data_IF_380523616048
#
_entry.id   IF_380523616048
#
_cell.length_a   1.000
_cell.length_b   1.000
_cell.length_c   1.000
_cell.angle_alpha   90.00
_cell.angle_beta   90.00
_cell.angle_gamma   90.00
#
_symmetry.space_group_name_H-M   'P 1'
#
loop_
_entity.id
_entity.type
_entity.pdbx_description
1 polymer ?
#
# COMPACT_ATOMS: atom_id res chain seq x y z
N UNK A 1 -3.16 25.26 -15.04
CA UNK A 1 -3.57 23.67 -14.70
C UNK A 1 -4.95 23.66 -15.07
N UNK A 2 -5.59 23.72 -15.90
CA UNK A 2 -6.56 22.88 -17.05
C UNK A 2 -7.71 22.74 -15.76
N UNK A 3 -8.64 23.62 -15.41
CA UNK A 3 -10.15 24.03 -14.29
C UNK A 3 -10.75 22.54 -14.83
N UNK A 4 -10.85 21.82 -16.16
CA UNK A 4 -11.74 21.03 -16.85
C UNK A 4 -10.94 19.41 -15.63
N UNK A 5 -9.55 19.11 -15.27
CA UNK A 5 -9.11 18.00 -15.00
C UNK A 5 -9.91 17.75 -13.42
N UNK A 6 -10.18 19.00 -12.45
CA UNK A 6 -10.82 18.63 -11.50
C UNK A 6 -11.81 18.45 -10.94
N UNK A 7 -12.68 17.95 -11.75
CA UNK A 7 -13.85 16.75 -11.14
C UNK A 7 -13.35 15.44 -11.46
N UNK A 8 -12.33 14.76 -12.27
CA UNK A 8 -12.21 13.71 -12.36
C UNK A 8 -10.74 13.48 -11.02
N UNK A 9 -10.38 14.11 -10.42
CA UNK A 9 -9.64 13.96 -9.53
C UNK A 9 -9.96 14.22 -7.90
N UNK A 10 -11.15 15.09 -7.85
CA UNK A 10 -12.37 14.92 -6.81
C UNK A 10 -12.88 13.49 -6.88
N UNK A 11 -13.30 13.17 -7.93
CA UNK A 11 -14.20 11.45 -7.74
C UNK A 11 -13.28 10.60 -7.54
N UNK A 12 -12.18 10.22 -7.87
CA UNK A 12 -10.88 9.68 -7.49
C UNK A 12 -10.09 9.86 -6.55
N UNK A 13 -10.42 10.76 -5.89
CA UNK A 13 -10.07 11.28 -4.58
C UNK A 13 -11.02 10.53 -3.79
N UNK A 14 -12.16 11.01 -3.79
CA UNK A 14 -13.31 10.04 -3.36
C UNK A 14 -13.67 8.83 -3.25
N UNK A 15 -13.03 8.28 -4.29
CA UNK A 15 -12.83 6.59 -4.33
C UNK A 15 -12.19 5.84 -3.52
N UNK A 16 -10.71 6.78 -3.59
CA UNK A 16 -9.65 6.43 -3.17
C UNK A 16 -9.89 6.81 -1.00
N UNK A 17 -10.70 7.59 -0.99
CA UNK A 17 -10.83 7.66 0.75
C UNK A 17 -12.49 6.62 1.04
N UNK A 18 -13.17 6.58 -0.01
CA UNK A 18 -14.34 5.10 0.23
C UNK A 18 -13.29 4.07 0.72
N UNK A 19 -12.28 3.57 -0.09
CA UNK A 19 -11.85 1.81 -0.65
C UNK A 19 -10.90 2.02 1.29
N UNK A 20 -10.12 3.36 1.24
CA UNK A 20 -9.35 3.70 2.47
C UNK A 20 -9.97 3.49 3.95
N UNK A 21 -11.21 3.66 4.19
CA UNK A 21 -12.08 3.73 5.21
C UNK A 21 -12.68 2.50 5.38
N UNK A 22 -13.51 1.53 4.07
CA UNK A 22 -14.02 0.89 3.96
C UNK A 22 -12.71 -0.92 4.64
N UNK A 23 -11.32 -0.32 4.15
CA UNK A 23 -10.68 -1.17 4.86
C UNK A 23 -9.39 -1.21 6.08
N UNK A 24 -10.08 -0.09 6.12
CA UNK A 24 -10.35 0.27 8.05
C UNK A 24 -11.12 -0.13 9.22
N UNK A 25 -12.04 -0.24 8.37
CA UNK A 25 -13.86 -0.86 9.21
C UNK A 25 -13.29 -2.58 8.84
N UNK A 26 -12.93 -3.01 7.71
CA UNK A 26 -12.63 -4.71 6.97
C UNK A 26 -11.06 -5.26 7.18
N UNK A 27 -10.37 -5.48 8.29
CA UNK A 27 -8.92 -5.76 8.55
C UNK A 27 -8.91 -6.86 7.92
N UNK A 28 -9.57 -7.53 8.02
CA UNK A 28 -9.80 -8.82 7.74
C UNK A 28 -9.59 -9.25 6.31
N UNK A 29 -9.98 -8.16 5.44
CA UNK A 29 -9.51 -8.38 4.17
C UNK A 29 -8.63 -8.01 4.05
N UNK A 30 -7.60 -7.43 4.41
CA UNK A 30 -5.96 -7.43 3.99
C UNK A 30 -5.26 -8.44 4.77
N UNK A 31 -5.71 -8.29 6.39
CA UNK A 31 -4.99 -9.60 6.84
C UNK A 31 -4.86 -10.77 6.57
N UNK A 32 -6.31 -11.44 6.50
CA UNK A 32 -6.51 -12.52 5.70
C UNK A 32 -5.29 -13.28 4.70
N UNK A 33 -5.44 -12.38 3.46
CA UNK A 33 -4.45 -12.72 2.50
C UNK A 33 -2.75 -12.47 2.87
N UNK A 34 -2.19 -11.75 3.90
CA UNK A 34 -1.04 -11.90 4.65
C UNK A 34 -1.18 -13.04 5.20
N UNK A 35 -1.66 -13.88 5.81
CA UNK A 35 -1.30 -14.86 7.11
C UNK A 35 -1.59 -16.00 5.51
N UNK A 36 -2.63 -15.87 4.93
CA UNK A 36 -2.46 -16.92 3.71
C UNK A 36 -1.05 -17.21 2.85
N UNK A 37 -0.84 -16.04 2.47
CA UNK A 37 0.70 -15.80 1.87
C UNK A 37 1.97 -16.28 2.69
N UNK A 38 2.44 -15.61 4.17
CA UNK A 38 3.18 -15.98 4.83
C UNK A 38 2.92 -17.59 5.37
N UNK A 39 1.64 -17.89 5.47
CA UNK A 39 1.52 -19.39 5.64
C UNK A 39 2.12 -20.48 5.10
N UNK A 40 2.11 -19.86 3.65
CA UNK A 40 2.30 -20.91 2.29
C UNK A 40 4.00 -20.55 2.46
N UNK A 41 4.43 -19.35 2.56
CA UNK A 41 5.88 -19.34 2.20
C UNK A 41 6.73 -19.67 3.07
N UNK A 42 6.29 -19.83 4.62
CA UNK A 42 7.22 -20.13 5.51
C UNK A 42 6.55 -21.09 6.37
N UNK A 43 5.44 -22.43 5.52
CA UNK A 43 4.77 -23.42 6.22
C UNK A 43 4.71 -23.27 7.49
N UNK A 44 4.13 -22.32 7.80
CA UNK A 44 3.37 -21.76 9.12
C UNK A 44 1.78 -21.98 9.07
N UNK A 45 1.06 -22.44 9.82
CA UNK A 45 -0.48 -22.79 10.08
C UNK A 45 -0.35 -21.30 10.70
N UNK A 46 -1.69 -20.13 10.69
CA UNK A 46 -2.28 -19.02 11.23
C UNK A 46 -3.55 -19.29 11.36
N UNK A 47 -4.04 -19.36 12.75
CA UNK A 47 -5.48 -19.52 12.85
C UNK A 47 -5.72 -17.84 13.65
N UNK A 48 -7.06 -17.49 13.50
CA UNK A 48 -7.77 -16.25 13.94
C UNK A 48 -8.09 -16.05 15.11
N UNK A 49 -7.31 -14.46 15.71
CA UNK A 49 -7.55 -14.37 17.31
C UNK A 49 -8.69 -13.11 17.48
N UNK A 50 -8.96 -12.39 18.36
CA UNK A 50 -9.13 -11.20 18.70
C UNK A 50 -8.11 -9.97 17.96
N UNK A 51 -6.85 -10.39 17.89
CA UNK A 51 -5.92 -9.55 17.46
C UNK A 51 -5.92 -9.21 16.04
N UNK A 52 -6.23 -10.46 15.06
CA UNK A 52 -5.77 -10.76 13.74
C UNK A 52 -5.53 -12.67 13.84
N UNK A 53 -4.45 -12.35 13.27
CA UNK A 53 -3.93 -13.77 12.41
C UNK A 53 -2.50 -14.40 13.34
N UNK A 54 -2.57 -15.20 14.44
CA UNK A 54 -1.30 -15.48 15.20
C UNK A 54 -0.82 -17.36 14.83
N UNK A 55 0.59 -16.71 14.56
CA UNK A 55 1.01 -17.60 13.77
C UNK A 55 1.36 -18.63 14.87
N UNK A 56 1.18 -20.19 15.12
CA UNK A 56 1.37 -21.57 15.88
C UNK A 56 2.66 -21.50 15.92
N UNK A 57 2.87 -21.69 17.30
CA UNK A 57 4.02 -21.58 17.82
C UNK A 57 5.30 -20.74 17.45
N UNK A 58 4.80 -19.74 17.53
CA UNK A 58 6.01 -18.53 17.03
C UNK A 58 6.03 -17.07 18.38
N UNK A 59 5.02 -17.45 18.80
CA UNK A 59 4.47 -16.11 19.58
C UNK A 59 4.14 -14.84 18.52
N UNK A 60 3.99 -14.88 16.89
CA UNK A 60 3.97 -13.93 16.28
C UNK A 60 2.20 -13.37 16.03
N UNK A 61 1.92 -12.35 15.85
CA UNK A 61 0.58 -12.14 15.76
C UNK A 61 0.79 -11.14 14.55
N UNK A 62 -0.37 -11.33 13.21
CA UNK A 62 -0.50 -10.29 12.73
C UNK A 62 -1.65 -9.52 12.63
N UNK A 63 -1.43 -8.29 13.18
CA UNK A 63 -2.56 -7.32 14.18
C UNK A 63 -2.68 -6.11 12.35
N UNK A 64 -4.42 -5.34 13.34
CA UNK A 64 -4.60 -4.48 12.13
C UNK A 64 -3.57 -3.14 11.75
N UNK A 65 -2.61 -3.36 12.38
CA UNK A 65 -1.44 -2.00 12.13
C UNK A 65 -0.38 -3.00 11.47
N UNK A 66 -0.19 -4.21 11.17
CA UNK A 66 0.29 -4.48 10.41
C UNK A 66 -0.53 -4.37 8.54
N UNK A 67 -1.75 -4.02 8.49
CA UNK A 67 -3.08 -3.71 6.93
C UNK A 67 -2.44 -3.27 6.21
N UNK A 68 -0.85 -2.07 5.92
CA UNK A 68 -0.85 -1.69 5.00
C UNK A 68 -1.20 -0.14 4.68
N UNK A 69 -2.56 -0.48 5.33
CA UNK A 69 -3.97 0.69 4.23
C UNK A 69 -3.09 2.08 4.54
N UNK A 70 -2.43 2.32 5.37
CA UNK A 70 -1.72 3.89 5.42
C UNK A 70 -0.81 3.67 4.79
N UNK A 71 -0.07 3.11 4.10
CA UNK A 71 0.60 3.03 2.58
C UNK A 71 0.07 2.91 1.88
N UNK A 72 -0.86 2.54 1.70
CA UNK A 72 -2.01 2.50 0.51
C UNK A 72 -2.33 3.88 0.50
N UNK A 73 -2.77 4.80 1.19
CA UNK A 73 -3.28 5.81 1.05
C UNK A 73 -2.06 7.21 0.82
N UNK A 74 -0.94 6.70 1.22
CA UNK A 74 0.44 7.40 0.65
C UNK A 74 0.74 7.33 -0.49
N UNK A 75 0.84 5.94 -0.79
CA UNK A 75 0.78 5.67 -2.56
C UNK A 75 -0.10 6.08 -3.67
N UNK A 76 -1.25 6.27 -3.24
CA UNK A 76 -2.39 6.44 -3.99
C UNK A 76 -2.52 8.29 -4.19
N UNK A 77 -2.44 8.93 -2.85
CA UNK A 77 -1.93 9.95 -3.30
C UNK A 77 -1.14 10.67 -3.52
N UNK A 78 0.20 9.82 -4.02
CA UNK A 78 1.36 10.68 -4.58
C UNK A 78 1.33 10.19 -5.87
N UNK A 79 0.45 8.99 -6.04
CA UNK A 79 0.04 8.47 -7.75
C UNK A 79 -1.05 9.53 -8.30
N UNK A 80 -1.94 9.60 -8.02
CA UNK A 80 -2.78 10.45 -7.96
C UNK A 80 -2.64 11.48 -8.45
N UNK A 81 -1.72 12.24 -7.54
CA UNK A 81 -1.54 13.59 -7.94
C UNK A 81 -0.35 14.03 -8.82
N UNK A 82 0.57 12.60 -9.12
CA UNK A 82 1.63 12.63 -10.60
C UNK A 82 0.90 12.37 -11.63
N UNK A 83 0.45 11.63 -11.68
CA UNK A 83 0.41 10.44 -13.18
C UNK A 83 -1.03 11.16 -14.25
N UNK A 84 -1.81 11.30 -13.68
CA UNK A 84 -3.50 11.81 -14.11
C UNK A 84 -3.19 13.14 -14.15
N UNK A 85 -2.24 13.88 -13.32
CA UNK A 85 -2.29 15.42 -14.32
C UNK A 85 -1.48 15.60 -15.33
N UNK A 86 -0.44 14.55 -15.87
CA UNK A 86 0.14 14.73 -17.10
C UNK A 86 -0.88 13.94 -18.32
N UNK A 87 -1.87 13.25 -18.00
CA UNK A 87 -2.74 12.52 -19.17
C UNK A 87 -3.80 13.81 -19.44
N UNK A 88 -4.12 13.71 -20.51
CA UNK A 88 -4.93 14.12 -21.46
C UNK A 88 -6.24 14.18 -20.69
N UNK A 89 -7.45 15.19 -20.78
CA UNK A 89 -8.76 14.99 -20.12
C UNK A 89 -9.63 14.34 -21.02
N UNK A 90 -10.30 13.42 -19.93
CA UNK A 90 -11.47 12.62 -20.38
C UNK A 90 -11.21 11.06 -20.15
N UNK A 91 -11.22 9.95 -21.38
CA UNK A 91 -10.95 8.68 -20.57
C UNK A 91 -9.91 7.95 -20.16
N UNK A 92 -8.41 8.54 -21.00
CA UNK A 92 -6.99 8.02 -20.49
C UNK A 92 -6.67 8.71 -19.27
N UNK A 93 -7.67 10.13 -18.55
CA UNK A 93 -7.20 10.46 -17.45
C UNK A 93 -7.53 9.61 -16.13
N UNK A 94 -9.02 9.20 -16.19
CA UNK A 94 -9.99 8.32 -15.89
C UNK A 94 -9.13 6.33 -15.66
N UNK A 95 -8.89 6.00 -16.39
CA UNK A 95 -7.84 5.27 -16.90
C UNK A 95 -6.81 5.13 -15.97
N UNK A 96 -5.82 6.33 -16.27
CA UNK A 96 -4.73 6.34 -15.57
C UNK A 96 -4.78 6.45 -14.04
N UNK A 97 -6.02 7.37 -13.19
CA UNK A 97 -6.38 7.14 -11.99
C UNK A 97 -6.82 6.04 -11.43
N UNK A 98 -7.75 5.11 -11.80
CA UNK A 98 -8.07 3.74 -12.44
C UNK A 98 -7.06 2.75 -11.84
N UNK A 99 -5.55 2.65 -12.42
CA UNK A 99 -4.37 2.27 -12.84
C UNK A 99 -3.41 2.32 -11.51
N UNK A 100 -3.51 3.82 -10.78
CA UNK A 100 -2.93 4.31 -9.89
C UNK A 100 -3.65 3.55 -8.53
N UNK A 101 -4.74 3.57 -8.26
CA UNK A 101 -5.79 2.77 -7.52
C UNK A 101 -5.12 1.29 -7.62
N UNK A 102 -5.42 0.61 -8.31
CA UNK A 102 -4.81 -0.69 -8.46
C UNK A 102 -3.71 -0.82 -8.23
N UNK A 103 -2.41 -0.15 -8.72
CA UNK A 103 -1.07 -0.52 -8.73
C UNK A 103 -0.90 -0.05 -6.99
N UNK A 104 -1.18 0.75 -6.71
CA UNK A 104 -0.68 1.59 -5.55
C UNK A 104 -1.62 0.68 -4.07
N UNK A 105 -2.38 -0.73 -4.43
CA UNK A 105 -3.13 -1.74 -3.42
C UNK A 105 -2.26 -2.70 -3.80
N UNK A 106 -1.63 -3.10 -4.84
CA UNK A 106 -0.44 -4.38 -5.28
C UNK A 106 0.46 -3.93 -4.31
N UNK A 107 0.88 -2.70 -4.50
CA UNK A 107 2.14 -2.00 -4.08
C UNK A 107 2.03 -1.57 -2.89
N UNK A 108 1.14 -1.35 -1.81
CA UNK A 108 1.03 -1.69 -0.80
C UNK A 108 0.87 -3.14 0.01
N UNK A 109 0.36 -3.56 -0.78
CA UNK A 109 0.21 -5.29 -0.13
C UNK A 109 1.76 -6.20 -0.19
N UNK A 110 2.53 -5.80 -1.56
CA UNK A 110 3.68 -6.47 -1.38
C UNK A 110 4.72 -5.98 -0.61
N UNK A 111 4.30 -4.61 -0.47
CA UNK A 111 5.91 -3.93 0.66
C UNK A 111 5.13 -4.19 2.34
N UNK A 112 3.98 -4.93 2.27
CA UNK A 112 4.02 -5.00 3.75
C UNK A 112 4.16 -6.00 3.88
N UNK A 113 3.82 -6.99 3.12
CA UNK A 113 4.55 -8.84 3.13
C UNK A 113 5.92 -8.89 3.06
N UNK A 114 6.64 -7.81 2.51
CA UNK A 114 8.07 -7.95 2.79
C UNK A 114 8.58 -7.30 4.53
N UNK A 115 8.03 -6.02 4.63
CA UNK A 115 8.13 -6.04 5.96
C UNK A 115 7.86 -6.82 7.11
N UNK A 116 7.14 -7.39 7.07
CA UNK A 116 6.57 -8.39 7.89
C UNK A 116 7.41 -9.58 7.83
N UNK A 117 8.02 -10.31 6.47
CA UNK A 117 8.80 -11.00 6.59
C UNK A 117 10.47 -10.52 7.03
N UNK A 118 10.78 -9.69 6.85
CA UNK A 118 11.87 -8.54 7.42
C UNK A 118 11.97 -8.70 8.86
N UNK A 119 10.33 -8.54 9.61
CA UNK A 119 10.44 -8.37 11.27
C UNK A 119 10.53 -10.03 12.13
N UNK A 120 10.27 -10.87 10.99
CA UNK A 120 10.24 -12.12 11.83
C UNK A 120 11.39 -12.99 12.17
N UNK A 121 12.77 -12.67 11.63
CA UNK A 121 13.70 -13.43 12.88
C UNK A 121 14.00 -12.04 14.11
N UNK A 122 13.49 -11.36 14.05
CA UNK A 122 13.77 -10.36 15.78
C UNK A 122 12.19 -10.49 16.30
N UNK A 123 11.31 -11.55 15.93
CA UNK A 123 10.39 -12.26 17.09
C UNK A 123 11.04 -12.93 18.36
N UNK A 124 10.20 -12.69 19.32
CA UNK A 124 10.65 -13.20 20.50
C UNK A 124 12.22 -11.74 21.31
N UNK A 125 12.62 -10.94 20.18
CA UNK A 125 13.63 -9.99 21.19
C UNK A 125 12.65 -9.06 22.02
N UNK A 126 13.18 -8.81 22.76
CA UNK A 126 12.82 -7.61 24.24
C UNK A 126 12.56 -6.13 23.34
N UNK A 127 13.14 -6.32 22.45
CA UNK A 127 13.65 -4.95 21.73
C UNK A 127 12.35 -5.19 20.11
N UNK A 128 11.92 -5.97 20.16
CA UNK A 128 11.05 -5.72 19.18
C UNK A 128 9.85 -4.89 18.52
N UNK A 129 9.17 -4.45 19.44
CA UNK A 129 8.32 -3.87 19.38
C UNK A 129 9.18 -2.15 18.56
N UNK A 130 10.30 -1.97 18.98
CA UNK A 130 11.24 -0.61 18.45
C UNK A 130 11.53 -1.23 17.60
N UNK A 131 12.13 -2.23 16.90
CA UNK A 131 12.57 -2.73 15.26
C UNK A 131 11.58 -2.31 14.72
N UNK A 132 10.60 -3.49 14.80
CA UNK A 132 9.40 -3.17 14.31
C UNK A 132 9.18 -1.54 13.62
N UNK A 133 8.79 -1.17 14.81
CA UNK A 133 8.33 0.64 14.87
C UNK A 133 9.34 1.01 13.58
N UNK A 134 10.52 0.93 13.55
CA UNK A 134 11.99 1.69 12.54
C UNK A 134 11.79 1.04 12.21
N UNK A 135 11.96 -0.03 11.27
CA UNK A 135 11.65 -1.00 10.27
C UNK A 135 10.49 -0.52 9.52
N UNK A 136 9.27 -0.30 10.40
CA UNK A 136 8.21 0.48 9.37
C UNK A 136 7.67 1.67 8.67
N UNK A 137 8.77 2.19 9.74
CA UNK A 137 8.71 3.80 9.34
C UNK A 137 9.83 3.74 7.80
N UNK A 138 11.00 3.41 7.71
CA UNK A 138 12.05 3.04 7.12
C UNK A 138 11.40 2.92 5.47
N UNK A 139 10.67 1.35 5.71
CA UNK A 139 9.96 0.94 4.78
C UNK A 139 8.94 1.91 4.06
N UNK A 140 8.26 2.08 5.37
CA UNK A 140 7.07 3.44 4.14
C UNK A 140 7.65 4.79 3.74
N UNK A 141 8.58 5.17 4.20
CA UNK A 141 8.85 6.31 4.24
C UNK A 141 9.64 6.12 2.60
N UNK A 142 10.66 5.11 2.92
CA UNK A 142 11.28 4.60 1.46
C UNK A 142 10.40 4.45 0.51
N UNK A 143 9.33 3.72 0.28
CA UNK A 143 8.48 2.94 -0.89
C UNK A 143 7.49 4.56 -1.18
N UNK A 144 7.53 5.36 -0.14
CA UNK A 144 7.02 6.84 -0.57
C UNK A 144 7.42 7.78 -1.78
N UNK A 145 8.74 7.92 -0.95
CA UNK A 145 9.83 8.30 -2.07
C UNK A 145 10.40 8.01 -3.13
N UNK A 146 10.68 6.41 -3.14
CA UNK A 146 10.75 5.50 -4.64
C UNK A 146 9.85 5.51 -5.46
N UNK A 147 8.07 5.52 -4.87
CA UNK A 147 7.07 5.87 -5.96
C UNK A 147 6.56 7.36 -6.46
N UNK A 148 7.29 8.32 -5.25
CA UNK A 148 7.46 9.87 -6.17
C UNK A 148 8.24 9.52 -7.21
N UNK A 149 9.22 9.34 -6.79
CA UNK A 149 10.65 9.18 -7.93
C UNK A 149 10.53 8.80 -9.53
N UNK A 150 10.10 7.27 -8.78
CA UNK A 150 9.28 6.41 -10.22
C UNK A 150 8.16 7.43 -10.90
N UNK A 151 7.22 7.73 -10.25
CA UNK A 151 5.86 8.42 -11.04
C UNK A 151 6.61 9.97 -11.98
N UNK A 152 8.01 10.84 -11.22
CA UNK A 152 7.70 11.90 -12.01
C UNK A 152 8.90 11.26 -13.09
N UNK A 153 9.40 10.29 -13.48
CA UNK A 153 10.40 9.54 -14.23
C UNK A 153 9.60 9.00 -15.43
N UNK A 154 8.54 8.03 -14.75
CA UNK A 154 7.25 8.05 -16.03
C UNK A 154 6.53 8.98 -16.28
N UNK A 155 6.36 9.69 -15.94
CA UNK A 155 5.55 11.32 -16.21
C UNK A 155 6.81 12.00 -17.15
N UNK A 156 7.57 12.34 -17.06
CA UNK A 156 8.87 12.64 -18.10
C UNK A 156 9.09 11.89 -18.97
N UNK A 157 8.96 10.61 -19.41
CA UNK A 157 9.12 9.98 -20.96
C UNK A 157 7.85 10.09 -21.55
N UNK A 158 6.71 9.81 -20.51
CA UNK A 158 5.32 9.99 -21.49
C UNK A 158 5.36 11.40 -22.58
N UNK A 159 5.81 12.33 -21.83
CA UNK A 159 5.91 14.03 -22.56
C UNK A 159 6.61 13.93 -23.56
N UNK A 160 8.12 13.08 -23.21
CA UNK A 160 8.98 13.25 -24.82
C UNK A 160 8.32 12.21 -25.92
N UNK A 161 7.80 11.22 -25.51
CA UNK A 161 7.38 10.74 -26.54
C UNK A 161 6.31 11.08 -27.43
N UNK A 162 5.58 12.05 -26.80
CA UNK A 162 4.08 12.63 -27.34
C UNK A 162 4.22 14.20 -28.09
N UNK A 163 5.76 14.31 -28.31
CA UNK A 163 6.19 15.49 -28.72
C UNK A 163 6.91 15.13 -29.94
#
# INVERSE_FOLDING_TARGET
MNIRKWPVYGLWAAIGAVVYFWLLRHPQWTLLPYARALGFLLGLYFYESPLGYEAAGLGFAITASCSGVNLFAGLYAVWLWVIPCRCPAGLWQTVAAAACLASALVTAVGITLARILLSIPFCGSPRFKLIHTVLSLCVYFGAILCAYGLAQKGARRFMRDTV
#
